data_IF_336946238636
#
_entry.id   IF_336946238636
#
_cell.length_a   1.000
_cell.length_b   1.000
_cell.length_c   1.000
_cell.angle_alpha   90.00
_cell.angle_beta   90.00
_cell.angle_gamma   90.00
#
_symmetry.space_group_name_H-M   'P 1'
#
loop_
_entity.id
_entity.type
_entity.pdbx_description
1 polymer ?
#
# COMPACT_ATOMS: atom_id res chain seq x y z
N UNK A 1 -0.03 4.02 -11.85
CA UNK A 1 1.84 4.98 -12.18
C UNK A 1 2.39 4.46 -13.18
N UNK A 2 2.20 4.82 -14.51
CA UNK A 2 2.46 4.27 -16.31
C UNK A 2 4.13 4.78 -16.00
N UNK A 3 4.56 6.00 -15.44
CA UNK A 3 6.25 6.13 -15.64
C UNK A 3 6.88 5.39 -14.29
N UNK A 4 6.33 4.70 -13.90
CA UNK A 4 6.53 3.26 -12.76
C UNK A 4 7.31 2.37 -13.23
N UNK A 5 9.02 2.11 -13.36
CA UNK A 5 8.67 0.58 -13.93
C UNK A 5 8.39 -0.55 -13.17
N UNK A 6 7.99 -0.79 -12.62
CA UNK A 6 7.96 -1.35 -11.52
C UNK A 6 6.20 -1.66 -11.58
N UNK A 7 5.14 -1.16 -12.33
CA UNK A 7 3.87 -1.12 -12.62
C UNK A 7 3.76 -2.77 -13.28
N UNK A 8 4.19 -2.89 -13.91
CA UNK A 8 3.75 -4.21 -14.81
C UNK A 8 3.91 -5.28 -13.97
N UNK A 9 4.96 -5.42 -13.34
CA UNK A 9 4.88 -6.91 -12.17
C UNK A 9 3.89 -6.68 -10.80
N UNK A 10 3.79 -5.51 -10.39
CA UNK A 10 2.63 -5.04 -9.63
C UNK A 10 1.35 -5.73 -10.30
N UNK A 11 0.67 -4.92 -11.70
CA UNK A 11 -0.48 -5.16 -11.89
C UNK A 11 -0.70 -7.15 -11.97
N UNK A 12 0.43 -7.76 -12.79
CA UNK A 12 0.13 -9.29 -12.63
C UNK A 12 0.17 -9.73 -11.78
N UNK A 13 0.84 -9.43 -10.60
CA UNK A 13 0.65 -9.96 -8.76
C UNK A 13 -0.81 -9.83 -8.26
N UNK A 14 -1.64 -8.40 -8.53
CA UNK A 14 -3.26 -8.04 -8.09
C UNK A 14 -3.68 -8.88 -9.41
N UNK A 15 -3.55 -8.73 -10.61
CA UNK A 15 -4.72 -9.94 -11.05
C UNK A 15 -4.62 -11.52 -11.13
N UNK A 16 -3.48 -11.87 -10.63
CA UNK A 16 -3.25 -13.47 -10.02
C UNK A 16 -3.89 -13.04 -8.76
N UNK A 17 -3.71 -12.13 -7.35
CA UNK A 17 -4.38 -11.98 -6.32
C UNK A 17 -5.98 -12.17 -6.42
N UNK A 18 -6.48 -11.09 -7.69
CA UNK A 18 -7.98 -10.98 -7.51
C UNK A 18 -8.42 -12.34 -7.92
N UNK A 19 -8.10 -12.82 -8.98
CA UNK A 19 -8.45 -14.15 -9.75
C UNK A 19 -8.38 -15.29 -8.81
N UNK A 20 -7.34 -15.07 -7.73
CA UNK A 20 -7.77 -16.25 -6.35
C UNK A 20 -8.96 -16.39 -5.47
N UNK A 21 -8.88 -15.25 -5.26
CA UNK A 21 -9.76 -14.16 -4.59
C UNK A 21 -10.93 -13.78 -4.90
N UNK A 22 -11.82 -14.27 -6.08
CA UNK A 22 -12.99 -13.91 -6.57
C UNK A 22 -12.80 -12.45 -6.89
N UNK A 23 -12.17 -11.84 -6.69
CA UNK A 23 -12.21 -10.17 -7.15
C UNK A 23 -12.18 -9.97 -8.55
N UNK A 24 -13.15 -9.29 -8.97
CA UNK A 24 -12.35 -8.58 -10.24
C UNK A 24 -11.67 -6.83 -10.10
N UNK A 25 -11.07 -7.22 -11.14
CA UNK A 25 -9.94 -5.94 -10.39
C UNK A 25 -9.48 -4.99 -11.90
N UNK A 26 -9.93 -3.62 -11.77
CA UNK A 26 -9.51 -3.11 -12.75
C UNK A 26 -8.64 -1.96 -12.50
N UNK A 27 -7.61 -1.69 -14.32
CA UNK A 27 -6.86 -1.32 -13.96
C UNK A 27 -6.65 0.51 -14.53
N UNK A 28 -6.54 1.23 -13.57
CA UNK A 28 -6.35 2.50 -13.94
C UNK A 28 -4.95 3.62 -13.99
N UNK A 29 -4.56 3.57 -15.27
CA UNK A 29 -3.14 3.76 -15.48
C UNK A 29 -3.06 5.66 -15.38
N UNK A 30 -1.98 6.28 -14.44
CA UNK A 30 -1.61 7.75 -14.46
C UNK A 30 -0.73 7.94 -14.96
N UNK A 31 0.05 9.03 -15.92
CA UNK A 31 0.70 9.60 -16.54
C UNK A 31 1.51 10.94 -15.29
N UNK A 32 0.53 11.29 -15.24
CA UNK A 32 0.80 13.04 -14.95
C UNK A 32 -0.12 12.77 -13.37
N UNK A 33 0.32 13.64 -12.51
CA UNK A 33 -0.55 13.99 -11.01
C UNK A 33 -1.94 14.60 -11.54
N UNK A 34 -1.80 15.50 -12.19
CA UNK A 34 -2.78 15.87 -12.87
C UNK A 34 -4.04 14.84 -13.44
N UNK A 35 -3.53 14.09 -13.92
CA UNK A 35 -4.40 13.02 -14.05
C UNK A 35 -5.40 12.73 -13.42
N UNK A 36 -5.07 12.63 -11.82
CA UNK A 36 -5.78 11.53 -10.78
C UNK A 36 -6.90 12.27 -10.56
N UNK A 37 -7.46 13.30 -10.71
CA UNK A 37 -8.77 13.76 -10.29
C UNK A 37 -9.64 13.04 -11.32
N UNK A 38 -9.53 12.96 -13.21
CA UNK A 38 -10.21 12.44 -13.48
C UNK A 38 -10.38 10.68 -13.41
N UNK A 39 -8.80 10.49 -12.94
CA UNK A 39 -9.18 8.98 -12.66
C UNK A 39 -9.83 8.58 -12.05
N UNK A 40 -10.03 9.08 -10.31
CA UNK A 40 -11.06 8.84 -9.69
C UNK A 40 -12.40 9.23 -10.37
N UNK A 41 -12.69 9.73 -10.32
CA UNK A 41 -14.03 10.41 -11.25
C UNK A 41 -14.39 8.79 -12.05
N UNK A 42 -13.18 8.50 -12.69
CA UNK A 42 -13.91 6.99 -13.35
C UNK A 42 -13.87 5.73 -12.59
N UNK A 43 -13.63 5.68 -11.42
CA UNK A 43 -14.40 4.70 -10.52
C UNK A 43 -15.30 4.82 -9.99
N UNK A 44 -16.33 5.67 -10.43
CA UNK A 44 -17.70 5.67 -9.78
C UNK A 44 -18.12 4.20 -9.89
N UNK A 45 -18.56 3.49 -9.20
CA UNK A 45 -19.35 2.17 -9.48
C UNK A 45 -18.32 1.08 -8.87
N UNK A 46 -17.07 1.23 -8.36
CA UNK A 46 -16.24 0.14 -7.64
C UNK A 46 -16.26 0.26 -6.57
N UNK A 47 -16.00 -0.93 -5.95
CA UNK A 47 -16.38 -0.89 -4.40
C UNK A 47 -15.25 -0.32 -3.48
N UNK A 48 -13.74 -0.61 -3.99
CA UNK A 48 -12.56 0.05 -3.36
C UNK A 48 -11.57 0.33 -4.41
N UNK A 49 -10.39 0.92 -3.94
CA UNK A 49 -9.52 0.91 -4.57
C UNK A 49 -7.77 1.07 -3.76
N UNK A 50 -7.28 0.15 -4.75
CA UNK A 50 -5.65 0.17 -4.28
C UNK A 50 -4.71 1.09 -5.26
N UNK A 51 -4.14 1.83 -4.03
CA UNK A 51 -3.08 3.05 -4.45
C UNK A 51 -2.18 2.65 -4.75
N UNK A 52 -1.23 2.91 -5.62
CA UNK A 52 0.55 2.04 -5.62
C UNK A 52 1.31 3.61 -4.88
N UNK A 53 2.13 3.17 -4.11
CA UNK A 53 3.20 3.69 -3.47
C UNK A 53 3.60 5.04 -4.11
N UNK A 54 4.34 4.83 -5.36
CA UNK A 54 4.86 5.78 -6.01
C UNK A 54 3.78 7.30 -6.55
N UNK A 55 2.57 6.75 -5.93
CA UNK A 55 1.57 8.37 -6.40
C UNK A 55 1.49 9.12 -5.28
N UNK A 56 1.30 10.39 -5.06
CA UNK A 56 0.99 11.55 -3.79
C UNK A 56 0.43 10.74 -2.69
N UNK A 57 0.58 10.31 -2.03
CA UNK A 57 -0.29 10.04 -0.95
C UNK A 57 -1.18 11.27 -0.44
N UNK A 58 -0.92 11.98 -0.33
CA UNK A 58 -2.02 12.84 0.36
C UNK A 58 -3.15 13.04 -0.55
N UNK A 59 -2.96 13.53 -2.01
CA UNK A 59 -3.72 13.74 -3.17
C UNK A 59 -4.29 12.34 -3.20
N UNK A 60 -4.04 11.10 -3.23
CA UNK A 60 -4.86 10.27 -3.34
C UNK A 60 -5.56 9.57 -1.93
N UNK A 61 -4.96 9.37 -0.64
CA UNK A 61 -6.44 9.18 0.47
C UNK A 61 -7.38 10.92 0.29
N UNK A 62 -6.55 11.95 -0.25
CA UNK A 62 -8.02 12.96 0.00
C UNK A 62 -9.38 12.37 -1.26
N UNK A 63 -9.15 12.22 -2.74
CA UNK A 63 -9.48 11.67 -3.49
C UNK A 63 -10.11 10.27 -3.11
N UNK A 64 -9.71 9.36 -2.62
CA UNK A 64 -10.32 8.19 -1.96
C UNK A 64 -11.41 8.58 -0.80
N UNK A 65 -11.60 9.66 -0.34
CA UNK A 65 -12.31 10.07 0.88
C UNK A 65 -13.18 10.52 0.13
N UNK A 66 -13.01 11.65 -0.83
CA UNK A 66 -14.01 12.61 -1.23
C UNK A 66 -14.79 11.87 -2.35
N UNK A 67 -14.63 11.14 -3.28
CA UNK A 67 -15.19 9.56 -3.95
C UNK A 67 -15.85 9.15 -3.14
N UNK A 68 -15.76 8.49 -1.84
CA UNK A 68 -16.51 7.48 -0.84
C UNK A 68 -15.84 5.66 -1.37
N UNK A 69 -14.58 6.25 -1.67
CA UNK A 69 -13.87 4.88 -2.23
C UNK A 69 -13.04 4.27 -0.57
N UNK A 70 -13.50 3.34 -0.44
CA UNK A 70 -12.36 2.60 0.59
C UNK A 70 -11.15 2.31 0.08
N UNK A 71 -9.89 2.86 0.49
CA UNK A 71 -8.56 2.92 0.15
C UNK A 71 -7.91 2.21 0.41
N UNK A 72 -6.61 1.47 -0.13
CA UNK A 72 -5.53 0.53 0.73
C UNK A 72 -4.14 0.99 -0.29
N UNK A 73 -3.59 1.17 0.56
CA UNK A 73 -2.29 1.17 -0.27
C UNK A 73 -0.34 0.47 0.43
N UNK A 74 0.60 0.13 0.13
CA UNK A 74 1.22 -0.33 0.23
C UNK A 74 2.54 0.55 1.33
N UNK A 75 2.18 1.86 1.32
CA UNK A 75 2.44 2.81 1.81
C UNK A 75 1.86 2.82 3.48
N UNK A 76 2.61 3.28 4.40
CA UNK A 76 2.88 3.05 6.05
C UNK A 76 2.08 4.61 6.11
N UNK A 77 2.59 5.71 4.97
CA UNK A 77 2.27 7.31 5.05
C UNK A 77 0.54 6.93 4.85
N UNK A 78 0.16 6.16 3.85
CA UNK A 78 -1.93 6.26 3.40
C UNK A 78 -2.29 6.86 4.59
N UNK A 79 -2.91 5.61 5.70
CA UNK A 79 -3.35 5.74 6.82
C UNK A 79 -3.68 7.12 7.28
N UNK A 80 -2.16 7.96 7.74
CA UNK A 80 -1.67 9.13 8.26
C UNK A 80 -2.36 9.99 7.51
N UNK A 81 -2.28 10.04 6.21
CA UNK A 81 -3.47 11.15 5.91
C UNK A 81 -4.09 11.12 5.15
N UNK A 82 -5.19 9.91 5.57
CA UNK A 82 -6.11 10.11 5.24
C UNK A 82 -6.81 8.79 4.39
N UNK A 83 -6.00 8.00 4.14
CA UNK A 83 -6.26 6.60 3.25
C UNK A 83 -7.34 6.07 4.71
N UNK A 84 -7.57 4.63 4.29
CA UNK A 84 -8.35 3.68 4.91
C UNK A 84 -7.44 3.19 5.95
N UNK A 85 -6.79 2.22 5.15
CA UNK A 85 -5.73 0.97 5.30
C UNK A 85 -4.39 1.15 4.81
N UNK A 86 -3.01 0.72 5.08
CA UNK A 86 -2.12 0.08 4.45
C UNK A 86 -1.98 -1.34 4.73
N UNK A 87 -1.07 -2.06 3.96
CA UNK A 87 -0.41 -3.42 4.40
C UNK A 87 0.34 -3.20 3.55
N UNK A 88 1.66 -3.40 4.55
CA UNK A 88 3.78 -2.90 3.18
C UNK A 88 4.16 -3.15 4.43
N UNK A 89 5.66 -3.72 3.75
CA UNK A 89 6.94 -4.11 4.96
C UNK A 89 7.23 -3.16 5.81
N UNK A 90 7.44 -3.62 7.05
CA UNK A 90 8.30 -2.58 7.89
C UNK A 90 9.27 -2.06 7.32
N UNK A 91 9.23 -0.59 6.93
CA UNK A 91 10.69 -0.05 7.03
C UNK A 91 11.74 -0.19 7.79
N UNK A 92 11.45 0.17 9.37
CA UNK A 92 11.99 -0.18 10.43
C UNK A 92 12.60 -1.31 10.07
N UNK A 93 12.25 -2.15 10.05
CA UNK A 93 12.85 -4.11 10.05
C UNK A 93 13.63 -4.06 8.81
N UNK A 94 13.30 -3.48 7.63
CA UNK A 94 14.44 -3.34 6.25
C UNK A 94 15.67 -2.56 6.62
N UNK A 95 15.36 -1.41 7.02
CA UNK A 95 16.81 -0.71 7.91
C UNK A 95 17.62 -1.35 8.91
N UNK A 96 16.75 -2.35 9.95
CA UNK A 96 17.16 -2.97 10.89
C UNK A 96 18.08 -4.15 10.07
N UNK A 97 17.93 -5.14 9.25
CA UNK A 97 18.20 -5.97 8.84
C UNK A 97 19.32 -5.44 7.87
N UNK A 98 19.78 -4.68 6.69
CA UNK A 98 20.04 -3.97 6.27
C UNK A 98 21.63 -3.24 7.17
N UNK A 99 21.57 -3.04 8.43
CA UNK A 99 22.73 -2.68 9.73
C UNK A 99 23.39 -4.47 9.52
N UNK A 100 22.74 -5.21 9.72
CA UNK A 100 23.49 -6.59 10.02
C UNK A 100 23.83 -7.23 8.89
N UNK A 101 23.11 -6.64 7.25
CA UNK A 101 24.14 -6.86 6.41
C UNK A 101 25.62 -5.79 6.74
N UNK A 102 25.75 -4.61 6.50
CA UNK A 102 26.76 -3.92 7.11
C UNK A 102 27.30 -4.51 7.87
N UNK A 103 27.31 -4.58 8.95
CA UNK A 103 27.84 -5.48 9.85
C UNK A 103 28.83 -6.65 9.58
N UNK A 104 27.93 -7.56 8.73
CA UNK A 104 28.75 -8.52 8.10
C UNK A 104 29.97 -8.29 6.97
N UNK A 105 29.47 -7.84 6.13
CA UNK A 105 30.39 -6.65 4.59
C UNK A 105 31.46 -6.32 5.77
N UNK A 106 31.59 -5.48 6.50
CA UNK A 106 32.60 -4.63 7.53
C UNK A 106 33.48 -5.62 7.87
N UNK A 107 32.99 -6.62 8.47
CA UNK A 107 33.89 -7.69 8.68
C UNK A 107 34.64 -8.85 7.99
N UNK A 108 34.05 -7.79 6.99
CA UNK A 108 34.86 -8.94 5.54
C UNK A 108 34.13 -9.96 4.41
N UNK A 109 33.15 -10.26 5.19
CA UNK A 109 31.99 -11.03 3.97
C UNK A 109 31.75 -10.19 3.18
N UNK A 110 31.95 -10.68 1.43
CA UNK A 110 31.35 -10.33 0.83
C UNK A 110 30.20 -10.28 0.30
N UNK A 111 29.79 -9.20 -0.38
CA UNK A 111 28.74 -9.31 -0.75
C UNK A 111 27.53 -10.57 -1.34
N UNK A 112 28.33 -10.86 -2.19
CA UNK A 112 27.58 -12.04 -3.25
C UNK A 112 27.87 -13.55 -2.48
N UNK A 113 28.34 -13.05 -1.12
CA UNK A 113 28.09 -14.57 -0.46
C UNK A 113 26.84 -14.35 0.55
N UNK A 114 26.20 -13.17 0.67
CA UNK A 114 24.97 -12.80 1.29
C UNK A 114 24.01 -13.31 1.04
N UNK A 115 22.60 -14.32 1.74
CA UNK A 115 21.26 -14.32 0.80
C UNK A 115 20.53 -12.89 0.46
N UNK A 116 19.92 -12.77 -0.50
CA UNK A 116 19.13 -11.90 -0.45
C UNK A 116 17.55 -12.80 0.21
N UNK A 117 17.07 -11.29 1.14
CA UNK A 117 16.10 -11.73 1.94
C UNK A 117 15.26 -10.67 1.46
N UNK A 118 13.78 -10.63 1.82
CA UNK A 118 12.51 -10.44 1.24
C UNK A 118 12.36 -9.79 2.67
N UNK A 119 10.98 -8.68 2.71
CA UNK A 119 11.05 -8.25 4.16
C UNK A 119 9.96 -8.89 4.83
N UNK A 120 10.10 -9.71 5.93
CA UNK A 120 10.15 -10.70 6.91
C UNK A 120 9.04 -9.96 8.32
N UNK A 121 8.75 -8.90 8.09
CA UNK A 121 8.19 -8.37 8.80
C UNK A 121 6.65 -7.16 7.77
N UNK A 122 5.25 -7.41 7.89
CA UNK A 122 5.06 -6.57 7.20
C UNK A 122 3.82 -6.20 8.37
N UNK A 123 3.66 -4.71 8.04
CA UNK A 123 2.56 -3.98 9.17
C UNK A 123 0.94 -3.30 8.47
N UNK A 124 0.34 -3.92 9.35
CA UNK A 124 -1.32 -3.23 9.30
C UNK A 124 -1.62 -2.50 9.52
N UNK A 125 -1.78 -1.42 9.37
CA UNK A 125 -2.26 0.20 9.79
C UNK A 125 -3.54 0.85 9.12
N UNK A 126 -4.71 0.82 10.09
CA UNK A 126 -6.23 0.99 10.09
C UNK A 126 -6.41 2.38 10.46
N UNK A 127 -6.84 3.12 9.41
CA UNK A 127 -7.39 4.23 10.11
C UNK A 127 -8.87 4.09 10.03
N UNK A 128 -9.27 4.42 11.75
CA UNK A 128 -10.87 4.26 11.97
C UNK A 128 -11.47 5.63 12.34
N UNK A 129 -11.04 6.98 11.69
CA UNK A 129 -11.43 8.12 11.39
C UNK A 129 -11.79 8.22 9.78
N UNK A 130 -11.23 7.52 8.94
CA UNK A 130 -11.41 7.27 7.60
C UNK A 130 -12.68 6.49 7.34
N UNK A 131 -12.36 5.34 8.03
CA UNK A 131 -13.71 4.09 8.14
C UNK A 131 -14.92 5.10 8.30
N UNK A 132 -14.92 5.23 9.89
CA UNK A 132 -16.11 6.51 10.32
C UNK A 132 -17.09 7.47 9.02
N UNK A 133 -15.80 8.01 8.41
CA UNK A 133 -15.74 8.93 7.28
C UNK A 133 -16.69 7.88 6.12
N UNK A 134 -16.22 6.85 5.76
CA UNK A 134 -16.89 6.10 4.92
C UNK A 134 -18.29 5.46 5.17
N UNK A 135 -18.67 5.31 6.71
CA UNK A 135 -19.55 4.33 6.95
C UNK A 135 -19.03 3.32 7.13
N UNK A 136 -18.04 2.91 7.26
CA UNK A 136 -17.42 1.52 7.72
C UNK A 136 -17.08 0.99 8.41
N UNK A 137 -17.47 -0.33 9.03
CA UNK A 137 -17.28 -1.15 10.42
C UNK A 137 -16.05 -1.93 10.04
N UNK A 138 -15.09 -1.46 10.98
CA UNK A 138 -14.01 -2.50 10.76
C UNK A 138 -13.97 -3.67 11.61
N UNK A 139 -14.27 -5.03 11.08
CA UNK A 139 -14.15 -6.15 11.35
C UNK A 139 -13.29 -6.55 12.98
N UNK A 140 -13.87 -6.81 14.11
CA UNK A 140 -12.73 -6.90 15.50
C UNK A 140 -11.72 -7.88 15.07
N UNK A 141 -11.61 -8.71 13.89
CA UNK A 141 -10.77 -10.08 13.92
C UNK A 141 -9.45 -9.13 12.83
N UNK A 142 -9.77 -8.31 12.09
CA UNK A 142 -8.81 -7.55 11.23
C UNK A 142 -8.15 -6.37 12.00
N UNK A 143 -9.36 -5.62 13.07
CA UNK A 143 -8.46 -4.59 14.49
C UNK A 143 -7.30 -5.41 15.14
N UNK A 144 -7.50 -6.44 15.67
CA UNK A 144 -6.49 -7.99 16.55
C UNK A 144 -5.25 -7.88 15.17
N UNK A 145 -5.52 -7.75 14.25
CA UNK A 145 -4.31 -8.44 13.35
C UNK A 145 -3.83 -6.89 13.27
N UNK A 146 -4.02 -5.37 13.43
CA UNK A 146 -3.27 -4.66 12.96
C UNK A 146 -2.21 -3.90 13.68
N UNK A 147 -1.27 -3.84 13.41
CA UNK A 147 -0.05 -3.34 14.34
C UNK A 147 -0.23 -2.17 14.52
N UNK A 148 -1.39 -1.23 14.34
CA UNK A 148 -1.36 0.31 14.45
C UNK A 148 -3.18 0.96 14.10
N UNK A 149 -3.65 1.50 14.79
CA UNK A 149 -5.41 1.44 14.62
C UNK A 149 -4.57 3.39 15.23
N UNK A 150 -5.42 4.07 13.87
CA UNK A 150 -4.92 5.66 14.10
C UNK A 150 -7.34 5.98 13.82
N UNK A 151 -7.25 6.96 15.78
CA UNK A 151 -8.08 7.25 16.38
C UNK A 151 -8.52 8.62 16.00
#
# INVERSE_FOLDING_TARGET
NAPDPFHKPFLGQLDTAGSQSGVDIEHVMIERESDLEQAFASLAGMDAVIVQPSLSVKLTAGLSLAHRLPSASASRRFPAAGGLLSYAASIQHIYRDSALYLDRILKGVRPGDLPVQGPVQIELVINLVTAKALGLTVPQSILIRADEVLE
#
